data_IF_284747201245
#
_entry.id   IF_284747201245
#
_cell.length_a   1.000
_cell.length_b   1.000
_cell.length_c   1.000
_cell.angle_alpha   90.00
_cell.angle_beta   90.00
_cell.angle_gamma   90.00
#
_symmetry.space_group_name_H-M   'P 1'
#
loop_
_entity.id
_entity.type
_entity.pdbx_description
1 polymer ?
#
# COMPACT_ATOMS: atom_id res chain seq x y z
N UNK A 1 -44.01 -7.57 -6.17
CA UNK A 1 -42.81 -6.45 -6.28
C UNK A 1 -42.73 -6.68 -7.56
N UNK A 2 -43.10 -4.84 -8.27
CA UNK A 2 -43.05 -4.88 -8.95
C UNK A 2 -41.90 -4.99 -9.92
N UNK A 3 -41.82 -5.51 -11.07
CA UNK A 3 -40.43 -4.96 -12.16
C UNK A 3 -40.52 -4.03 -13.30
N UNK A 4 -40.19 -3.07 -12.93
CA UNK A 4 -40.06 -1.81 -13.64
C UNK A 4 -39.87 -2.60 -15.43
N UNK A 5 -40.52 -2.22 -16.34
CA UNK A 5 -40.54 -3.05 -17.74
C UNK A 5 -39.19 -2.43 -18.41
N UNK A 6 -38.20 -1.80 -17.86
CA UNK A 6 -37.16 -1.26 -18.27
C UNK A 6 -36.46 -2.47 -17.23
N UNK A 7 -35.54 -3.46 -17.96
CA UNK A 7 -34.60 -4.17 -17.52
C UNK A 7 -33.36 -3.34 -16.55
N UNK A 8 -32.60 -3.62 -15.50
CA UNK A 8 -31.85 -2.90 -15.03
C UNK A 8 -30.94 -2.10 -15.59
N UNK A 9 -30.86 -0.50 -15.58
CA UNK A 9 -30.36 0.44 -16.19
C UNK A 9 -28.65 0.12 -16.25
N UNK A 10 -27.97 0.08 -17.28
CA UNK A 10 -26.66 -0.16 -17.28
C UNK A 10 -25.90 1.04 -16.29
N UNK A 11 -24.80 0.68 -15.39
CA UNK A 11 -24.01 1.20 -14.75
C UNK A 11 -22.91 2.28 -15.86
N UNK A 12 -23.29 3.32 -15.81
CA UNK A 12 -22.88 4.34 -16.90
C UNK A 12 -20.69 4.60 -16.82
N UNK A 13 -20.74 3.91 -15.41
CA UNK A 13 -19.41 3.91 -15.35
C UNK A 13 -19.02 2.81 -15.29
N UNK A 14 -19.32 1.55 -15.66
CA UNK A 14 -19.29 0.14 -15.98
C UNK A 14 -19.22 -0.31 -17.36
N UNK A 15 -19.76 0.22 -18.42
CA UNK A 15 -20.07 0.41 -19.11
C UNK A 15 -19.09 1.20 -20.56
N UNK A 16 -18.50 1.96 -20.46
CA UNK A 16 -17.53 3.01 -20.86
C UNK A 16 -16.72 2.42 -21.75
N UNK A 17 -16.65 2.42 -23.19
CA UNK A 17 -15.84 2.13 -23.87
C UNK A 17 -15.02 3.33 -24.39
N UNK A 18 -13.61 2.85 -25.28
CA UNK A 18 -12.57 3.71 -25.54
C UNK A 18 -11.46 3.73 -25.36
N UNK A 19 -10.52 3.97 -25.68
CA UNK A 19 -8.89 3.67 -25.20
C UNK A 19 -8.58 3.56 -23.92
N UNK A 20 -8.18 2.34 -23.57
CA UNK A 20 -8.26 1.75 -22.41
C UNK A 20 -6.49 1.99 -21.56
N UNK A 21 -6.56 2.88 -20.55
CA UNK A 21 -5.22 2.56 -20.05
C UNK A 21 -5.65 1.96 -19.14
N UNK A 22 -4.35 0.99 -18.41
CA UNK A 22 -4.14 0.57 -16.99
C UNK A 22 -3.30 1.89 -16.39
N UNK A 23 -3.30 2.66 -15.16
CA UNK A 23 -2.02 3.59 -15.03
C UNK A 23 -1.84 2.73 -13.56
N UNK A 24 -0.79 3.06 -13.18
CA UNK A 24 0.43 2.05 -12.07
C UNK A 24 1.17 3.46 -11.72
N UNK A 25 1.65 3.13 -10.76
CA UNK A 25 2.08 4.12 -9.53
C UNK A 25 3.86 3.49 -8.90
N UNK A 26 4.87 4.22 -9.20
CA UNK A 26 5.68 3.88 -8.15
C UNK A 26 5.89 3.75 -6.75
N UNK A 27 6.43 2.57 -6.23
CA UNK A 27 5.85 2.45 -4.57
C UNK A 27 7.33 2.20 -4.49
N UNK A 28 7.76 2.64 -3.13
CA UNK A 28 8.67 1.86 -2.49
C UNK A 28 8.88 0.55 -1.67
N UNK A 29 9.59 -0.05 -1.51
CA UNK A 29 9.34 -1.78 -1.34
C UNK A 29 10.37 -1.87 -0.48
N UNK A 30 10.35 -3.06 1.07
CA UNK A 30 11.26 -3.26 1.66
C UNK A 30 12.46 -4.64 0.33
N UNK A 31 13.90 -3.80 0.59
CA UNK A 31 14.68 -4.31 -0.27
C UNK A 31 14.77 -6.24 0.06
N UNK A 32 15.29 -6.46 -1.35
CA UNK A 32 15.51 -8.27 -0.95
C UNK A 32 14.58 -9.21 -1.43
N UNK A 33 13.43 -8.29 -2.34
CA UNK A 33 12.18 -8.91 -2.91
C UNK A 33 13.20 -9.19 -5.06
N UNK A 34 12.72 -10.20 -5.02
CA UNK A 34 12.78 -10.76 -6.45
C UNK A 34 12.99 -9.60 -8.06
N UNK A 35 11.72 -8.64 -7.40
CA UNK A 35 10.82 -8.22 -8.27
C UNK A 35 11.90 -6.64 -8.52
N UNK A 36 12.02 -6.08 -9.38
CA UNK A 36 12.20 -4.83 -9.66
C UNK A 36 11.26 -3.73 -10.87
N UNK A 37 11.42 -2.20 -10.56
CA UNK A 37 10.77 -1.61 -11.69
C UNK A 37 11.12 -2.27 -13.08
N UNK A 38 10.42 -2.58 -13.87
CA UNK A 38 10.24 -3.15 -15.08
C UNK A 38 11.04 -2.43 -16.19
N UNK A 39 12.04 -2.57 -16.95
CA UNK A 39 12.74 -1.98 -17.97
C UNK A 39 11.99 -0.66 -18.72
N UNK A 40 10.48 -1.01 -19.17
CA UNK A 40 9.40 -0.21 -19.98
C UNK A 40 9.25 1.12 -19.06
N UNK A 41 9.30 0.84 -18.07
CA UNK A 41 8.36 1.59 -16.79
C UNK A 41 9.96 2.86 -15.99
N UNK A 42 11.23 2.48 -16.59
CA UNK A 42 12.57 3.18 -16.25
C UNK A 42 12.13 4.79 -15.77
N UNK A 43 12.31 5.66 -15.08
CA UNK A 43 11.96 7.06 -14.80
C UNK A 43 12.96 7.74 -15.42
N UNK A 44 12.69 8.74 -15.69
CA UNK A 44 13.17 9.90 -16.24
C UNK A 44 13.82 10.43 -15.38
N UNK A 45 13.89 10.87 -14.21
CA UNK A 45 14.37 11.25 -12.82
C UNK A 45 14.81 10.14 -12.34
N UNK A 46 16.04 9.84 -11.63
CA UNK A 46 16.77 8.67 -10.38
C UNK A 46 15.73 8.91 -9.24
N UNK A 47 15.16 7.41 -8.70
CA UNK A 47 14.80 7.86 -7.10
C UNK A 47 15.49 8.18 -6.80
N UNK A 48 15.43 8.73 -5.18
CA UNK A 48 16.51 8.39 -4.11
C UNK A 48 17.44 7.01 -3.92
N UNK A 49 18.23 7.01 -3.78
CA UNK A 49 18.85 5.65 -3.83
C UNK A 49 19.41 5.76 -1.83
N UNK A 50 19.29 4.49 -1.20
CA UNK A 50 19.17 3.99 0.37
C UNK A 50 19.44 2.83 0.67
N UNK A 51 19.92 2.35 1.91
CA UNK A 51 19.85 1.10 2.43
C UNK A 51 18.56 0.66 2.42
N UNK A 52 17.95 -0.84 2.59
CA UNK A 52 16.66 -1.55 2.74
C UNK A 52 15.66 -1.11 2.18
N UNK A 53 15.47 -0.60 1.02
CA UNK A 53 14.44 -0.21 0.36
C UNK A 53 14.87 -0.61 -1.43
N UNK A 54 13.63 -0.85 -2.48
CA UNK A 54 13.78 -1.21 -3.33
C UNK A 54 12.64 -0.31 -3.97
N UNK A 55 12.63 -0.36 -5.20
CA UNK A 55 11.00 0.48 -5.66
C UNK A 55 10.51 -0.25 -6.84
N UNK A 56 9.22 -0.81 -7.25
CA UNK A 56 7.72 -1.54 -7.90
C UNK A 56 6.77 -0.78 -8.12
N UNK A 57 6.44 -1.33 -9.46
CA UNK A 57 5.04 -0.90 -9.81
C UNK A 57 3.99 -1.44 -8.90
N UNK A 58 2.83 -0.62 -8.64
CA UNK A 58 1.63 -0.72 -7.80
C UNK A 58 0.61 -0.03 -8.66
N UNK A 59 -0.53 -0.47 -8.24
CA UNK A 59 -1.82 0.14 -8.25
C UNK A 59 -2.03 1.49 -7.60
N UNK A 60 -2.94 2.44 -8.69
CA UNK A 60 -2.71 3.85 -7.83
C UNK A 60 -3.49 4.09 -6.51
N UNK A 61 -2.90 4.86 -5.79
CA UNK A 61 -3.53 5.27 -4.28
C UNK A 61 -4.67 5.96 -4.40
N UNK A 62 -5.38 6.13 -3.43
CA UNK A 62 -6.34 7.15 -3.40
C UNK A 62 -6.16 8.88 -4.09
N UNK A 63 -6.46 9.43 -4.61
CA UNK A 63 -6.18 10.20 -5.31
C UNK A 63 -6.85 11.02 -6.35
N UNK A 64 -6.50 11.58 -7.37
CA UNK A 64 -7.16 11.78 -8.89
C UNK A 64 -6.17 11.87 -9.99
N UNK A 65 -6.75 11.49 -11.03
CA UNK A 65 -5.67 10.90 -12.16
C UNK A 65 -6.16 12.39 -13.47
N UNK A 66 -5.60 13.15 -14.03
CA UNK A 66 -5.80 14.18 -14.50
C UNK A 66 -5.00 13.98 -16.09
N UNK A 67 -6.14 13.95 -17.08
CA UNK A 67 -5.68 13.64 -18.23
C UNK A 67 -6.03 14.91 -19.35
N UNK A 68 -4.58 15.32 -20.47
CA UNK A 68 -4.95 16.69 -21.06
C UNK A 68 -4.82 16.04 -22.95
N UNK A 69 -5.69 16.66 -23.39
CA UNK A 69 -5.87 16.32 -24.85
C UNK A 69 -5.30 17.11 -25.44
N UNK A 70 -4.19 17.35 -26.04
CA UNK A 70 -3.58 18.26 -27.21
C UNK A 70 -4.66 18.67 -28.17
N UNK A 71 -4.96 17.20 -28.80
CA UNK A 71 -5.66 17.64 -30.00
C UNK A 71 -6.72 18.56 -29.72
N UNK A 72 -7.82 18.92 -29.24
CA UNK A 72 -8.45 19.90 -28.46
C UNK A 72 -8.29 20.55 -27.37
N UNK A 73 -7.15 20.69 -26.60
CA UNK A 73 -6.91 21.25 -25.40
C UNK A 73 -8.39 21.23 -24.57
N UNK A 74 -8.78 19.57 -24.53
CA UNK A 74 -9.54 19.62 -22.97
C UNK A 74 -9.11 18.88 -21.63
N UNK A 75 -9.44 18.86 -20.76
CA UNK A 75 -9.01 18.12 -19.82
C UNK A 75 -10.33 17.44 -19.37
N UNK A 76 -9.93 16.17 -18.82
CA UNK A 76 -10.66 14.68 -18.06
C UNK A 76 -9.90 14.67 -17.23
N UNK A 77 -10.78 14.37 -16.27
CA UNK A 77 -11.01 14.54 -14.23
C UNK A 77 -11.28 12.79 -13.92
N UNK A 78 -10.15 12.20 -13.10
CA UNK A 78 -10.76 10.94 -12.79
C UNK A 78 -10.34 10.82 -10.82
N UNK A 79 -11.06 10.28 -10.25
CA UNK A 79 -10.84 9.81 -8.95
C UNK A 79 -10.38 8.96 -8.53
N UNK A 80 -9.14 8.45 -7.84
CA UNK A 80 -9.15 6.78 -7.46
C UNK A 80 -9.73 6.93 -5.98
N UNK A 81 -10.47 6.05 -5.96
CA UNK A 81 -10.76 5.07 -4.73
C UNK A 81 -9.77 4.61 -3.72
N UNK A 82 -9.89 4.33 -2.48
CA UNK A 82 -8.87 3.23 -1.65
C UNK A 82 -8.35 1.87 -2.16
N UNK A 83 -9.59 1.52 -2.84
CA UNK A 83 -9.29 0.13 -3.84
C UNK A 83 -8.47 0.17 -5.28
N UNK A 84 -8.20 1.18 -5.62
CA UNK A 84 -7.45 1.62 -7.11
C UNK A 84 -8.46 1.77 -7.69
N UNK A 85 -9.82 1.64 -7.60
CA UNK A 85 -10.57 1.95 -8.44
C UNK A 85 -11.12 3.10 -9.22
N UNK A 86 -11.04 3.42 -11.01
CA UNK A 86 -11.11 4.53 -11.12
C UNK A 86 -12.18 5.08 -11.48
N UNK A 87 -12.52 6.26 -11.15
CA UNK A 87 -14.37 7.16 -11.14
C UNK A 87 -14.05 8.46 -12.11
N UNK A 88 -14.63 8.28 -13.92
CA UNK A 88 -14.62 9.44 -14.36
C UNK A 88 -15.43 10.33 -14.19
N UNK A 89 -15.11 11.74 -13.55
CA UNK A 89 -15.50 13.19 -13.01
C UNK A 89 -16.48 13.53 -14.03
N UNK A 90 -17.44 14.00 -13.43
CA UNK A 90 -17.65 14.94 -14.37
C UNK A 90 -17.38 16.49 -15.62
N UNK A 91 -16.24 16.48 -14.91
CA UNK A 91 -14.99 17.86 -15.27
C UNK A 91 -14.03 17.60 -14.42
N UNK A 92 -12.98 18.00 -15.03
CA UNK A 92 -11.49 18.31 -14.37
C UNK A 92 -11.95 19.03 -13.25
N UNK A 93 -12.42 20.26 -13.44
CA UNK A 93 -12.54 21.15 -12.51
C UNK A 93 -12.82 21.13 -10.94
N UNK A 94 -14.12 20.23 -11.35
CA UNK A 94 -14.80 20.05 -9.97
C UNK A 94 -14.49 18.11 -9.76
N UNK A 95 -13.72 17.93 -9.85
CA UNK A 95 -13.50 16.37 -9.23
C UNK A 95 -13.81 16.12 -7.94
N UNK A 96 -14.15 14.85 -7.45
CA UNK A 96 -14.07 15.13 -5.78
C UNK A 96 -13.48 13.85 -5.53
N UNK A 97 -13.25 13.59 -4.21
CA UNK A 97 -12.40 12.74 -4.02
C UNK A 97 -13.55 11.27 -3.59
N UNK A 98 -12.64 10.58 -3.93
CA UNK A 98 -13.80 8.81 -3.98
C UNK A 98 -12.83 7.93 -3.15
N UNK A 99 -13.80 7.77 -1.84
CA UNK A 99 -13.22 6.86 -0.71
C UNK A 99 -13.51 5.62 -1.34
N UNK A 100 -14.89 4.62 -1.45
CA UNK A 100 -15.15 3.37 -1.55
C UNK A 100 -15.61 3.49 -2.88
N UNK A 101 -15.63 2.03 -3.84
CA UNK A 101 -16.68 1.77 -4.87
C UNK A 101 -17.93 2.44 -4.41
N UNK A 102 -18.55 3.08 -5.38
CA UNK A 102 -20.01 3.67 -5.29
C UNK A 102 -21.48 2.79 -6.20
N UNK A 103 -20.54 1.41 -7.24
CA UNK A 103 -21.31 1.17 -7.91
C UNK A 103 -21.93 0.31 -7.27
N UNK A 104 -23.65 0.54 -6.87
CA UNK A 104 -24.50 -0.29 -6.41
C UNK A 104 -25.75 -1.32 -7.03
N UNK A 105 -24.83 -1.25 -8.34
CA UNK A 105 -26.05 -1.88 -9.70
C UNK A 105 -25.58 -3.96 -9.32
N UNK A 106 -26.75 -4.13 -9.49
CA UNK A 106 -26.50 -5.98 -9.62
C UNK A 106 -25.61 -6.54 -10.71
N UNK A 107 -25.21 -5.88 -12.09
CA UNK A 107 -24.18 -6.35 -12.41
C UNK A 107 -23.18 -5.66 -12.76
N UNK A 108 -22.56 -5.22 -11.40
CA UNK A 108 -21.05 -4.14 -11.36
C UNK A 108 -20.14 -5.43 -11.90
N UNK A 109 -18.99 -5.16 -12.56
CA UNK A 109 -17.82 -5.78 -12.71
C UNK A 109 -16.74 -4.77 -12.26
N UNK A 110 -16.42 -4.85 -11.11
CA UNK A 110 -15.14 -5.03 -10.34
C UNK A 110 -13.60 -4.51 -11.11
N UNK A 111 -13.71 -5.52 -11.98
CA UNK A 111 -12.63 -5.69 -13.33
C UNK A 111 -12.48 -4.02 -14.37
N UNK A 112 -13.45 -3.63 -14.40
CA UNK A 112 -13.65 -2.73 -15.69
C UNK A 112 -13.24 -1.23 -14.99
N UNK A 113 -13.53 -0.98 -13.69
CA UNK A 113 -13.01 0.04 -12.64
C UNK A 113 -11.78 0.11 -12.24
N UNK A 114 -10.78 -0.80 -12.55
CA UNK A 114 -9.33 -1.02 -12.85
C UNK A 114 -8.70 -0.09 -13.48
N UNK A 115 -8.91 0.67 -15.01
CA UNK A 115 -8.59 1.09 -15.89
C UNK A 115 -9.25 2.47 -16.31
N UNK A 116 -8.57 3.38 -16.81
CA UNK A 116 -8.91 4.83 -17.53
C UNK A 116 -9.69 4.42 -18.56
N UNK A 117 -10.71 4.47 -19.08
CA UNK A 117 -11.31 4.68 -20.62
C UNK A 117 -11.87 5.62 -21.06
N UNK A 118 -10.88 6.15 -21.72
CA UNK A 118 -10.10 7.70 -22.12
C UNK A 118 -11.41 8.33 -23.20
N UNK A 119 -11.79 9.25 -23.41
CA UNK A 119 -12.07 9.75 -24.84
C UNK A 119 -11.83 9.22 -26.07
N UNK A 120 -12.28 8.87 -26.82
CA UNK A 120 -11.47 8.30 -28.38
C UNK A 120 -11.14 9.52 -28.99
N UNK A 121 -11.14 11.19 -28.34
CA UNK A 121 -10.18 11.92 -28.31
C UNK A 121 -8.41 12.17 -28.68
N UNK A 122 -8.07 10.94 -27.52
CA UNK A 122 -7.10 10.25 -27.39
C UNK A 122 -6.24 9.74 -28.48
N UNK A 123 -7.21 9.14 -30.18
CA UNK A 123 -6.68 8.44 -30.56
C UNK A 123 -6.52 9.50 -31.73
N UNK A 124 -6.62 11.18 -31.62
CA UNK A 124 -6.39 11.86 -32.81
C UNK A 124 -4.84 13.05 -32.61
N UNK A 125 -4.35 12.92 -31.52
CA UNK A 125 -3.08 13.68 -30.67
C UNK A 125 -2.90 13.05 -29.48
N UNK A 126 -1.60 13.53 -28.57
CA UNK A 126 -1.02 12.99 -27.87
C UNK A 126 -1.75 13.67 -26.33
N UNK A 127 -1.94 12.33 -25.66
CA UNK A 127 -2.59 12.64 -24.48
C UNK A 127 -1.47 12.63 -22.75
N UNK A 128 -1.93 13.66 -21.94
CA UNK A 128 -0.85 13.81 -21.31
C UNK A 128 -1.60 13.08 -19.91
N UNK A 129 -0.70 12.76 -19.11
CA UNK A 129 -1.81 11.95 -18.05
C UNK A 129 -0.55 12.33 -16.78
N UNK A 130 -1.56 12.99 -15.63
CA UNK A 130 -1.07 13.09 -14.49
C UNK A 130 -1.62 12.45 -13.21
N UNK A 131 -1.11 11.76 -12.30
CA UNK A 131 -1.52 11.18 -10.94
C UNK A 131 -1.32 12.08 -9.81
N UNK A 132 -1.93 12.63 -8.82
CA UNK A 132 -2.05 13.54 -7.62
C UNK A 132 -2.79 12.91 -6.20
N UNK A 133 -2.37 12.87 -5.61
CA UNK A 133 -3.10 12.81 -4.15
C UNK A 133 -3.93 14.01 -3.95
N UNK A 134 -4.28 15.12 -4.23
CA UNK A 134 -4.75 16.40 -3.76
C UNK A 134 -5.25 17.18 -5.19
N UNK A 135 -6.36 17.16 -5.47
CA UNK A 135 -7.44 17.88 -6.61
C UNK A 135 -6.60 19.08 -6.66
N UNK A 136 -6.01 19.40 -7.93
CA UNK A 136 -5.75 20.52 -8.81
C UNK A 136 -6.81 21.19 -8.84
N UNK A 137 -6.17 22.50 -8.88
CA UNK A 137 -7.12 23.46 -8.71
C UNK A 137 -7.39 23.94 -10.54
N UNK A 138 -8.09 25.21 -10.58
CA UNK A 138 -8.16 26.14 -12.15
C UNK A 138 -6.90 26.46 -12.76
N UNK A 139 -6.15 27.26 -11.64
CA UNK A 139 -5.17 27.67 -12.43
C UNK A 139 -3.62 26.42 -12.23
N UNK A 140 -3.93 25.51 -12.04
CA UNK A 140 -3.21 24.63 -12.14
C UNK A 140 -3.35 23.99 -13.49
N UNK A 141 -4.69 23.25 -13.93
CA UNK A 141 -4.57 23.45 -14.91
C UNK A 141 -4.88 24.34 -16.09
N UNK A 142 -4.61 25.19 -15.98
CA UNK A 142 -4.80 26.08 -17.31
C UNK A 142 -3.33 26.43 -17.47
N UNK A 143 -2.66 26.24 -16.38
CA UNK A 143 -0.83 26.11 -16.27
C UNK A 143 -0.42 25.15 -17.24
N UNK A 144 -0.89 23.80 -16.85
CA UNK A 144 -0.29 22.58 -17.24
C UNK A 144 -0.86 22.80 -19.11
N UNK A 145 -2.04 23.71 -19.29
CA UNK A 145 -3.15 23.70 -20.81
C UNK A 145 -2.45 24.28 -20.97
N UNK A 146 -1.56 25.74 -20.84
CA UNK A 146 -1.03 26.71 -21.45
C UNK A 146 0.14 26.11 -21.86
N UNK A 147 1.35 25.90 -20.89
CA UNK A 147 2.89 25.89 -20.83
C UNK A 147 3.17 24.38 -21.20
N UNK A 148 3.36 24.06 -22.25
CA UNK A 148 3.77 22.14 -22.80
C UNK A 148 5.18 22.00 -22.43
N UNK A 149 6.24 23.21 -21.48
CA UNK A 149 7.10 22.59 -21.10
C UNK A 149 6.84 22.06 -19.16
N UNK A 150 6.00 23.07 -18.63
CA UNK A 150 5.67 22.62 -17.39
C UNK A 150 5.08 21.42 -17.30
N UNK A 151 4.30 20.89 -18.61
CA UNK A 151 3.19 20.22 -18.83
C UNK A 151 4.39 18.74 -18.66
N UNK A 152 5.35 19.21 -19.44
CA UNK A 152 6.55 17.68 -19.79
C UNK A 152 7.05 17.65 -18.56
N UNK A 153 7.41 17.77 -17.83
CA UNK A 153 7.86 17.89 -16.65
C UNK A 153 7.00 17.24 -15.46
N UNK A 154 5.35 17.24 -15.76
CA UNK A 154 5.06 16.66 -14.53
C UNK A 154 3.94 15.54 -14.80
N UNK A 155 3.85 15.64 -16.60
CA UNK A 155 2.89 14.37 -16.84
C UNK A 155 3.53 13.31 -17.88
N UNK A 156 2.99 12.28 -17.71
CA UNK A 156 3.31 11.50 -18.77
C UNK A 156 2.70 11.54 -19.99
N UNK A 157 3.94 11.46 -20.82
CA UNK A 157 3.54 11.49 -22.40
C UNK A 157 2.31 10.21 -23.02
N UNK A 158 1.55 9.67 -23.49
CA UNK A 158 0.90 9.05 -24.36
C UNK A 158 1.08 9.59 -25.71
N UNK A 159 2.09 9.05 -26.51
CA UNK A 159 1.70 9.36 -27.98
C UNK A 159 1.07 9.15 -28.46
N UNK A 160 0.32 9.36 -29.77
CA UNK A 160 -0.90 9.12 -30.62
C UNK A 160 -0.49 7.44 -31.22
N UNK A 161 0.48 7.69 -31.35
CA UNK A 161 1.26 6.36 -32.48
C UNK A 161 1.01 5.19 -31.24
N UNK A 162 1.13 4.68 -29.74
CA UNK A 162 1.49 4.07 -29.16
C UNK A 162 0.28 3.31 -28.97
N UNK A 163 -0.50 4.18 -29.17
CA UNK A 163 -2.20 3.21 -29.39
C UNK A 163 -2.30 2.09 -30.29
N UNK A 164 -1.71 2.03 -31.07
CA UNK A 164 -1.24 0.80 -32.22
C UNK A 164 -0.36 0.16 -32.23
N UNK A 165 1.00 0.71 -31.80
CA UNK A 165 2.14 0.05 -32.07
C UNK A 165 2.87 0.44 -30.51
N UNK A 166 2.82 0.19 -29.73
CA UNK A 166 3.76 0.44 -28.46
C UNK A 166 4.88 0.28 -28.30
N UNK A 167 5.98 0.65 -28.05
CA UNK A 167 7.55 0.20 -28.38
C UNK A 167 7.82 -0.06 -27.13
N UNK A 168 6.90 -0.28 -26.02
CA UNK A 168 7.39 -0.77 -24.64
C UNK A 168 8.36 -0.06 -23.38
N UNK A 169 8.32 1.18 -23.69
CA UNK A 169 9.15 2.15 -23.36
C UNK A 169 8.89 3.64 -22.79
N UNK A 170 9.59 4.20 -21.98
CA UNK A 170 9.34 5.73 -21.94
C UNK A 170 7.64 5.57 -20.85
N UNK A 171 7.96 4.84 -19.87
CA UNK A 171 6.71 4.35 -18.87
C UNK A 171 5.82 4.09 -19.67
N UNK A 172 5.37 3.50 -20.54
CA UNK A 172 4.74 2.99 -21.43
C UNK A 172 4.67 1.43 -22.21
N UNK A 173 3.52 0.60 -21.51
CA UNK A 173 3.61 -0.65 -22.19
C UNK A 173 2.53 -1.01 -23.06
N UNK A 174 2.34 -2.28 -23.89
CA UNK A 174 1.57 -2.86 -24.54
C UNK A 174 0.88 -3.72 -23.18
N UNK A 175 -0.57 -3.37 -22.78
CA UNK A 175 -1.06 -4.65 -21.96
C UNK A 175 -0.84 -5.84 -22.68
N UNK A 176 -0.54 -7.03 -21.45
CA UNK A 176 -0.46 -8.03 -21.91
C UNK A 176 -0.16 -8.45 -20.19
N UNK A 177 -0.36 -10.13 -19.87
CA UNK A 177 -0.54 -10.72 -18.37
C UNK A 177 0.86 -11.01 -18.23
N UNK A 178 1.83 -10.79 -18.86
CA UNK A 178 3.27 -10.97 -18.76
C UNK A 178 3.42 -9.39 -17.71
N UNK A 179 3.54 -8.62 -19.10
CA UNK A 179 3.61 -6.69 -17.93
C UNK A 179 2.92 -6.30 -16.68
N UNK A 180 1.16 -7.08 -16.78
CA UNK A 180 0.63 -7.14 -15.55
C UNK A 180 1.36 -7.91 -14.28
N UNK A 181 1.83 -8.79 -14.63
CA UNK A 181 2.35 -10.09 -13.78
C UNK A 181 3.60 -9.05 -13.27
N UNK A 182 4.35 -7.90 -14.11
CA UNK A 182 5.55 -6.97 -13.78
C UNK A 182 4.92 -6.31 -12.42
N UNK A 183 3.49 -5.64 -11.86
CA UNK A 183 3.37 -5.30 -11.05
C UNK A 183 2.62 -5.56 -9.55
N UNK A 184 3.16 -5.33 -8.24
CA UNK A 184 3.09 -5.80 -7.19
C UNK A 184 1.52 -6.11 -6.95
N UNK A 185 1.09 -5.66 -7.36
CA UNK A 185 -0.71 -5.93 -7.20
C UNK A 185 -1.26 -7.05 -7.72
N UNK A 186 -1.01 -7.54 -8.75
CA UNK A 186 -1.00 -8.48 -9.52
C UNK A 186 -0.55 -9.90 -9.26
N UNK A 187 1.01 -9.95 -8.59
CA UNK A 187 2.03 -10.71 -8.47
C UNK A 187 1.19 -11.50 -7.47
N UNK A 188 1.86 -13.27 -7.63
CA UNK A 188 0.95 -14.72 -7.12
C UNK A 188 1.77 -14.20 -5.61
N UNK A 189 1.15 -14.62 -4.14
CA UNK A 189 1.39 -14.58 -2.98
C UNK A 189 2.40 -15.51 -2.87
N UNK A 190 3.59 -15.17 -2.40
CA UNK A 190 4.56 -16.25 -2.22
C UNK A 190 5.73 -15.38 -1.40
N UNK A 191 7.02 -16.01 -1.32
CA UNK A 191 8.61 -15.02 -0.51
C UNK A 191 9.02 -14.14 -1.18
N UNK A 192 8.37 -13.63 -2.68
CA UNK A 192 8.57 -12.45 -3.06
C UNK A 192 7.76 -11.25 -3.17
N UNK A 193 6.10 -12.14 -2.55
CA UNK A 193 5.33 -10.92 -2.89
C UNK A 193 5.54 -9.90 -1.68
N UNK A 194 5.07 -8.65 -2.32
CA UNK A 194 5.25 -7.59 -1.36
C UNK A 194 3.85 -7.51 -0.44
N UNK A 195 3.31 -7.87 -0.45
CA UNK A 195 1.95 -7.75 0.22
C UNK A 195 2.27 -8.15 1.34
N UNK A 196 3.40 -9.37 1.57
CA UNK A 196 3.24 -9.74 2.88
C UNK A 196 4.60 -9.34 3.75
N UNK A 197 5.42 -9.17 2.96
CA UNK A 197 6.75 -8.21 4.06
C UNK A 197 6.23 -6.29 3.90
N UNK A 198 5.67 -6.01 3.13
CA UNK A 198 5.05 -4.82 3.10
C UNK A 198 3.14 -4.71 3.79
N UNK A 199 3.10 -4.99 4.97
CA UNK A 199 1.41 -4.92 5.00
C UNK A 199 1.21 -3.48 5.06
N UNK A 200 -0.12 -3.74 4.89
CA UNK A 200 -0.66 -2.09 5.12
C UNK A 200 -1.22 -1.94 6.27
N UNK A 201 -0.83 -1.04 7.05
CA UNK A 201 -1.19 -0.18 8.39
C UNK A 201 -0.85 -1.64 9.72
N UNK A 202 0.46 -2.07 9.66
CA UNK A 202 0.44 -2.93 10.74
C UNK A 202 -0.10 -2.78 11.75
N UNK A 203 -0.43 -3.77 12.41
CA UNK A 203 0.05 -3.32 14.39
C UNK A 203 1.17 -3.20 14.74
N UNK A 204 1.19 -2.33 15.86
CA UNK A 204 2.53 -2.41 16.45
C UNK A 204 2.72 -3.15 17.39
N UNK A 205 3.28 -4.78 17.15
CA UNK A 205 4.24 -5.40 17.64
C UNK A 205 5.06 -5.48 19.17
N UNK A 206 4.66 -6.23 20.16
CA UNK A 206 5.68 -6.06 21.34
C UNK A 206 6.93 -6.34 20.60
N UNK A 207 8.35 -5.62 20.93
CA UNK A 207 9.75 -5.71 20.20
C UNK A 207 10.81 -6.05 21.40
N UNK A 208 10.06 -6.22 22.85
CA UNK A 208 11.50 -6.53 23.88
C UNK A 208 10.64 -8.56 23.71
N UNK A 209 11.70 -8.74 24.37
CA UNK A 209 11.48 -10.08 24.80
C UNK A 209 12.62 -10.48 26.06
N UNK A 210 12.48 -11.12 27.01
CA UNK A 210 13.13 -11.97 28.25
C UNK A 210 12.77 -12.92 27.66
N UNK A 211 14.73 -13.39 28.19
CA UNK A 211 14.87 -14.91 28.08
C UNK A 211 14.54 -15.76 29.48
N UNK A 212 13.97 -16.81 29.58
CA UNK A 212 13.61 -17.63 30.98
C UNK A 212 14.90 -17.66 31.32
N UNK A 213 16.01 -18.04 30.74
CA UNK A 213 17.42 -19.02 31.37
C UNK A 213 18.74 -17.82 31.47
N UNK A 214 17.71 -16.57 31.09
CA UNK A 214 19.29 -15.40 31.76
C UNK A 214 18.21 -14.33 31.47
N UNK A 215 18.48 -13.04 32.31
CA UNK A 215 17.85 -12.04 32.34
C UNK A 215 18.59 -11.19 31.22
N UNK A 216 18.95 -11.31 30.36
CA UNK A 216 18.64 -10.71 29.19
C UNK A 216 17.97 -9.95 28.00
N UNK A 217 17.46 -8.92 28.13
CA UNK A 217 16.70 -8.07 27.90
C UNK A 217 17.23 -7.93 26.36
N UNK A 218 16.37 -8.44 25.15
CA UNK A 218 16.80 -8.45 23.27
C UNK A 218 15.35 -7.89 22.90
N UNK A 219 15.88 -7.35 21.91
CA UNK A 219 14.49 -6.99 20.93
C UNK A 219 14.53 -7.57 19.96
N UNK A 220 13.01 -8.04 19.22
CA UNK A 220 12.99 -8.68 18.11
C UNK A 220 13.37 -8.17 16.61
N UNK A 221 14.39 -8.75 16.34
CA UNK A 221 15.21 -7.55 15.35
C UNK A 221 14.15 -8.03 13.77
N UNK A 222 13.21 -8.82 13.62
CA UNK A 222 12.59 -9.17 12.37
C UNK A 222 10.94 -7.64 12.87
N UNK A 223 10.72 -7.25 14.13
CA UNK A 223 9.57 -6.40 14.00
C UNK A 223 10.28 -5.19 13.73
N UNK A 224 11.68 -4.72 14.26
CA UNK A 224 11.85 -3.52 14.41
C UNK A 224 12.56 -3.65 12.73
N UNK A 225 12.95 -4.50 12.16
CA UNK A 225 12.77 -4.21 10.08
C UNK A 225 11.29 -4.47 9.65
N UNK A 226 10.22 -5.24 10.10
CA UNK A 226 9.51 -4.42 9.91
C UNK A 226 8.84 -3.64 9.22
N UNK A 227 8.59 -3.42 7.67
CA UNK A 227 8.40 -1.95 6.98
C UNK A 227 6.46 -2.22 7.08
N UNK A 228 6.20 -0.74 6.87
CA UNK A 228 4.87 -0.81 6.78
C UNK A 228 4.29 -0.35 5.81
N UNK A 229 3.02 0.14 5.05
CA UNK A 229 2.61 1.00 3.89
C UNK A 229 1.50 1.38 4.29
N UNK A 230 1.84 3.21 4.06
CA UNK A 230 0.26 3.85 4.27
C UNK A 230 -0.93 3.76 3.60
N UNK A 231 -0.39 2.74 1.88
CA UNK A 231 -1.38 2.78 0.79
C UNK A 231 -2.01 1.46 0.86
N UNK A 232 -2.91 0.96 0.83
CA UNK A 232 -3.89 -0.29 0.94
C UNK A 232 -3.98 -0.74 -0.58
N UNK A 233 -3.39 -2.07 -0.26
CA UNK A 233 -3.24 -2.97 -1.78
C UNK A 233 -4.82 -3.45 -2.26
N UNK A 234 -4.43 -3.29 -3.70
CA UNK A 234 -5.65 -3.32 -4.21
C UNK A 234 -5.69 -5.27 -5.11
N UNK A 235 -6.05 -5.68 -3.10
CA UNK A 235 -5.98 -7.29 -3.05
C UNK A 235 -6.81 -7.97 -4.21
N UNK A 236 -7.96 -7.53 -4.54
CA UNK A 236 -8.66 -8.07 -5.81
C UNK A 236 -8.39 -8.28 -7.05
N UNK A 237 -6.83 -7.63 -7.55
CA UNK A 237 -6.17 -7.77 -8.61
C UNK A 237 -5.41 -9.29 -8.68
N UNK A 238 -4.56 -9.56 -7.40
CA UNK A 238 -3.90 -10.42 -7.46
C UNK A 238 -4.25 -11.55 -8.27
N UNK A 239 -3.50 -12.18 -8.88
CA UNK A 239 -3.54 -13.64 -9.95
C UNK A 239 -5.10 -13.20 -10.89
N UNK A 240 -5.28 -11.86 -10.84
CA UNK A 240 -6.59 -11.42 -11.70
C UNK A 240 -5.61 -10.86 -12.90
N UNK A 241 -4.66 -11.24 -13.67
CA UNK A 241 -4.20 -10.64 -15.31
C UNK A 241 -4.57 -11.14 -16.32
N UNK A 242 -5.31 -11.89 -16.14
CA UNK A 242 -6.03 -12.33 -17.27
C UNK A 242 -7.32 -11.77 -17.46
N UNK A 243 -7.91 -11.73 -16.08
CA UNK A 243 -9.06 -11.08 -16.07
C UNK A 243 -9.25 -9.81 -16.46
N UNK A 244 -8.27 -9.34 -16.16
CA UNK A 244 -7.98 -7.64 -16.37
C UNK A 244 -7.86 -7.17 -17.81
N UNK A 245 -7.16 -8.20 -18.79
CA UNK A 245 -6.39 -8.35 -19.94
C UNK A 245 -8.22 -8.28 -20.49
N UNK A 246 -8.85 -8.83 -20.28
CA UNK A 246 -9.76 -9.95 -20.96
C UNK A 246 -10.77 -8.34 -20.98
N UNK A 247 -11.12 -7.47 -19.48
CA UNK A 247 -11.64 -6.32 -19.64
C UNK A 247 -11.34 -5.42 -20.06
N UNK A 248 -9.97 -4.92 -20.41
CA UNK A 248 -9.22 -3.98 -21.41
C UNK A 248 -9.69 -3.90 -22.63
N UNK A 249 -9.28 -5.38 -22.81
CA UNK A 249 -9.95 -6.11 -24.90
C UNK A 249 -11.06 -5.46 -24.86
N UNK A 250 -12.31 -5.76 -24.12
CA UNK A 250 -13.55 -5.65 -24.19
C UNK A 250 -13.90 -3.90 -24.08
N UNK A 251 -13.30 -3.41 -23.40
CA UNK A 251 -13.71 -1.88 -23.31
C UNK A 251 -12.85 -0.76 -23.68
N UNK A 252 -11.62 -1.10 -24.77
CA UNK A 252 -10.72 -0.60 -25.70
C UNK A 252 -10.52 -1.17 -26.87
N UNK A 253 -12.20 -2.41 -27.12
CA UNK A 253 -12.39 -2.95 -28.21
C UNK A 253 -12.58 -1.00 -29.16
N UNK A 254 -11.84 -1.89 -30.63
CA UNK A 254 -12.35 -0.49 -31.67
C UNK A 254 -11.37 -0.42 -32.37
N UNK A 255 -11.36 0.17 -33.41
CA UNK A 255 -10.15 0.62 -34.70
C UNK A 255 -10.15 2.45 -34.52
N UNK A 256 -8.78 2.94 -35.02
CA UNK A 256 -8.36 4.26 -34.50
C UNK A 256 -8.55 4.38 -36.33
N UNK A 257 -8.59 6.43 -36.43
CA UNK A 257 -8.98 6.62 -37.64
C UNK A 257 -8.52 6.31 -39.13
N UNK A 258 -7.51 4.98 -38.98
CA UNK A 258 -6.80 4.56 -40.41
C UNK A 258 -8.02 2.89 -40.31
N UNK A 259 -8.62 2.45 -39.54
CA UNK A 259 -8.99 0.92 -39.16
C UNK A 259 -8.12 0.04 -38.48
N UNK A 260 -7.01 0.66 -37.79
CA UNK A 260 -6.12 -0.16 -37.34
C UNK A 260 -7.08 -0.58 -35.75
N UNK A 261 -6.80 -1.92 -35.18
CA UNK A 261 -6.95 -1.80 -34.02
C UNK A 261 -6.43 -1.00 -32.96
N UNK A 262 -7.37 -1.20 -31.59
CA UNK A 262 -6.50 -0.15 -31.13
C UNK A 262 -5.93 -0.83 -29.54
N UNK A 263 -4.40 -0.62 -29.39
CA UNK A 263 -3.42 -1.47 -28.36
C UNK A 263 -3.88 -0.60 -27.59
N UNK A 264 -4.25 -1.64 -25.74
CA UNK A 264 -4.66 -1.02 -24.61
C UNK A 264 -3.41 -1.26 -24.00
N UNK A 265 -3.09 0.03 -23.35
CA UNK A 265 -1.75 -0.02 -22.82
C UNK A 265 -1.83 -0.15 -21.01
N UNK A 266 -0.26 0.18 -20.53
CA UNK A 266 0.18 0.45 -19.09
C UNK A 266 0.90 1.55 -19.37
N UNK A 267 0.56 1.98 -18.37
CA UNK A 267 1.33 3.51 -18.10
C UNK A 267 1.41 3.56 -16.81
N UNK A 268 3.02 4.23 -16.68
CA UNK A 268 3.57 4.13 -14.85
C UNK A 268 3.95 5.42 -14.97
N UNK A 269 2.86 5.77 -13.65
CA UNK A 269 2.86 7.43 -13.33
C UNK A 269 3.89 8.24 -12.13
N UNK A 270 4.10 9.10 -11.98
CA UNK A 270 5.01 9.59 -11.11
C UNK A 270 4.21 9.74 -10.21
N UNK A 271 4.56 9.91 -8.77
CA UNK A 271 3.93 9.91 -7.32
C UNK A 271 4.51 9.93 -6.39
N UNK A 272 5.73 11.56 -6.84
CA UNK A 272 6.87 11.39 -5.84
C UNK A 272 5.83 12.06 -4.35
N UNK A 273 5.26 12.15 -4.18
CA UNK A 273 4.74 12.61 -2.70
C UNK A 273 4.92 11.70 -2.08
N UNK A 274 3.55 10.34 -2.73
CA UNK A 274 3.42 8.96 -2.20
C UNK A 274 5.26 8.22 -1.53
N UNK A 275 6.13 8.34 -2.79
CA UNK A 275 7.43 8.35 -2.68
C UNK A 275 7.64 8.79 -1.85
N UNK A 276 7.43 10.19 -1.17
CA UNK A 276 8.46 10.89 -0.01
C UNK A 276 7.89 10.86 1.26
N UNK A 277 6.62 10.49 0.81
CA UNK A 277 5.61 9.87 2.29
C UNK A 277 5.91 8.16 2.56
N UNK A 278 6.74 7.34 1.96
CA UNK A 278 6.65 5.89 2.06
C UNK A 278 8.07 6.19 2.36
N UNK A 279 8.95 7.06 2.06
CA UNK A 279 10.50 6.76 2.46
C UNK A 279 10.46 7.71 4.03
N UNK A 280 9.47 8.68 4.25
CA UNK A 280 9.38 8.96 5.58
C UNK A 280 9.11 8.18 6.90
N UNK A 281 7.78 7.26 6.44
CA UNK A 281 7.10 6.55 6.96
C UNK A 281 8.35 5.10 7.61
N UNK A 282 9.13 5.02 6.68
CA UNK A 282 10.51 3.70 6.83
C UNK A 282 11.37 4.45 7.84
N UNK A 283 11.74 5.87 7.97
CA UNK A 283 12.65 6.15 9.41
C UNK A 283 11.39 6.48 10.74
N UNK A 284 10.03 7.11 10.28
CA UNK A 284 9.47 7.55 11.64
C UNK A 284 8.60 5.82 12.23
N UNK A 285 8.86 5.34 11.46
CA UNK A 285 8.06 3.69 12.04
C UNK A 285 9.65 2.93 12.57
N UNK A 286 11.05 3.45 12.57
CA UNK A 286 12.17 2.90 13.50
C UNK A 286 12.39 4.15 14.79
N UNK A 287 11.86 5.08 14.69
CA UNK A 287 11.64 6.39 15.55
C UNK A 287 10.41 5.43 16.68
N UNK A 288 9.65 5.47 16.29
CA UNK A 288 8.50 4.97 17.15
C UNK A 288 9.15 3.45 17.74
N UNK A 289 9.53 2.57 17.42
CA UNK A 289 9.96 0.92 17.49
C UNK A 289 10.94 1.22 18.83
N UNK A 290 11.91 2.31 18.71
CA UNK A 290 12.67 2.91 19.93
C UNK A 290 12.42 2.90 20.54
N UNK A 291 11.27 4.22 20.79
CA UNK A 291 10.36 4.44 22.28
C UNK A 291 9.90 3.45 22.79
N UNK A 292 9.22 2.47 21.84
CA UNK A 292 8.49 1.51 22.29
C UNK A 292 9.01 0.63 23.18
N UNK A 293 10.34 0.34 22.45
CA UNK A 293 11.19 -1.11 23.25
C UNK A 293 11.85 -0.20 24.56
N UNK A 294 12.19 1.25 24.53
CA UNK A 294 12.29 1.68 26.09
C UNK A 294 11.36 1.54 26.88
N UNK A 295 9.81 1.42 26.44
CA UNK A 295 9.06 1.80 27.74
C UNK A 295 8.53 0.60 27.84
N UNK A 296 8.93 -0.49 26.45
CA UNK A 296 9.01 -2.07 27.23
C UNK A 296 9.76 -2.53 28.31
N UNK A 297 11.14 -2.26 28.39
CA UNK A 297 12.25 -2.35 28.68
C UNK A 297 12.03 -1.66 30.32
N UNK A 298 11.20 -0.90 30.22
CA UNK A 298 11.17 -0.01 31.61
C UNK A 298 9.86 -0.95 32.61
N UNK A 299 9.35 -1.08 32.15
CA UNK A 299 8.31 -1.74 32.49
C UNK A 299 8.41 -3.27 32.97
N UNK A 300 9.95 -4.19 32.17
CA UNK A 300 9.93 -5.12 32.28
C UNK A 300 11.00 -5.29 33.29
N UNK A 301 11.79 -3.89 33.82
CA UNK A 301 13.05 -4.26 34.54
C UNK A 301 12.55 -3.95 35.69
N UNK A 302 11.47 -2.93 36.46
CA UNK A 302 10.78 -2.75 37.05
C UNK A 302 9.72 -4.18 37.50
N UNK A 303 9.43 -4.85 36.78
CA UNK A 303 8.62 -6.40 37.24
C UNK A 303 9.61 -7.49 37.45
N UNK A 304 10.59 -7.19 37.08
CA UNK A 304 12.12 -8.08 37.58
C UNK A 304 12.53 -7.90 38.72
N UNK A 305 12.55 -6.14 39.41
CA UNK A 305 12.81 -5.59 40.31
C UNK A 305 11.87 -6.12 41.47
N UNK A 306 11.03 -6.28 40.92
CA UNK A 306 9.62 -6.29 41.89
C UNK A 306 9.32 -7.97 42.01
N UNK A 307 9.34 -8.74 41.66
CA UNK A 307 9.74 -10.14 41.47
C UNK A 307 10.72 -11.01 42.53
N UNK A 308 11.70 -9.70 42.48
CA UNK A 308 13.10 -10.11 43.18
C UNK A 308 12.98 -9.99 44.37
N UNK A 309 12.32 -8.67 44.60
CA UNK A 309 11.88 -7.88 46.24
C UNK A 309 11.12 -9.32 46.52
N UNK A 310 9.91 -9.55 45.97
CA UNK A 310 8.98 -10.79 46.37
C UNK A 310 9.66 -11.96 46.73
N UNK A 311 10.51 -12.42 45.83
CA UNK A 311 11.36 -14.12 46.39
C UNK A 311 11.85 -13.39 47.51
N UNK A 312 12.71 -12.53 47.78
CA UNK A 312 13.35 -12.11 49.20
C UNK A 312 12.87 -11.91 50.22
N UNK A 313 11.80 -11.27 50.78
CA UNK A 313 10.98 -11.39 51.37
C UNK A 313 9.86 -12.54 51.78
N UNK A 314 9.21 -13.89 50.90
CA UNK A 314 9.50 -15.09 51.18
C UNK A 314 10.72 -15.94 51.76
N UNK A 315 11.79 -15.98 51.27
CA UNK A 315 13.14 -16.36 52.08
C UNK A 315 13.14 -15.75 52.92
N UNK A 316 13.11 -14.55 53.26
CA UNK A 316 13.06 -14.01 54.83
C UNK A 316 11.88 -14.23 55.85
N UNK A 317 10.90 -14.58 55.46
CA UNK A 317 9.15 -15.11 55.87
C UNK A 317 9.96 -16.43 56.52
N UNK A 318 9.98 -17.21 55.57
CA UNK A 318 10.53 -19.16 55.05
C UNK A 318 11.49 -19.12 56.49
N UNK A 319 12.78 -18.37 56.54
CA UNK A 319 13.62 -18.56 57.50
C UNK A 319 12.89 -17.88 59.12
N UNK A 320 12.38 -16.66 59.28
CA UNK A 320 11.87 -16.52 60.55
C UNK A 320 10.82 -17.72 61.44
N UNK A 321 10.22 -18.53 59.99
CA UNK A 321 9.13 -19.70 60.26
C UNK A 321 10.23 -20.38 61.11
N UNK A 322 11.10 -21.17 59.72
CA UNK A 322 12.10 -22.16 60.65
C UNK A 322 12.10 -22.05 62.11
N UNK A 323 13.34 -20.39 62.05
CA UNK A 323 13.68 -20.09 63.37
C UNK A 323 12.45 -19.84 64.92
N UNK A 324 11.37 -19.74 64.79
CA UNK A 324 10.10 -19.98 65.45
C UNK A 324 10.23 -21.31 66.04
N UNK A 325 9.81 -22.40 64.76
CA UNK A 325 9.85 -23.70 65.02
C UNK A 325 11.21 -24.52 65.77
N UNK A 326 11.95 -23.99 65.60
CA UNK A 326 13.61 -24.36 66.71
C UNK A 326 12.73 -24.08 67.59
N UNK A 327 13.13 -22.67 67.71
CA UNK A 327 12.40 -22.36 69.35
C UNK A 327 11.35 -23.01 69.90
N UNK A 328 10.52 -23.11 69.31
CA UNK A 328 9.24 -23.45 69.90
C UNK A 328 9.43 -25.15 70.32
N UNK A 329 10.18 -25.93 69.91
CA UNK A 329 10.47 -27.11 69.98
C UNK A 329 11.74 -27.25 70.71
N UNK A 330 12.35 -26.04 71.38
CA UNK A 330 12.92 -25.82 72.45
C UNK A 330 12.94 -25.51 73.11
N UNK A 331 11.88 -24.85 73.70
CA UNK A 331 10.70 -24.47 74.77
C UNK A 331 10.23 -25.68 75.11
N UNK A 332 9.53 -26.18 74.09
CA UNK A 332 8.86 -27.39 74.75
C UNK A 332 9.45 -28.51 74.91
N UNK A 333 10.99 -28.75 74.79
CA UNK A 333 11.78 -30.17 75.45
C UNK A 333 11.97 -29.69 76.84
N UNK A 334 12.51 -28.16 77.08
CA UNK A 334 12.80 -27.53 78.70
C UNK A 334 11.72 -27.58 79.93
N UNK A 335 10.61 -27.48 79.15
CA UNK A 335 9.12 -27.97 79.98
C UNK A 335 9.00 -29.45 80.31
N UNK A 336 9.56 -30.14 79.47
CA UNK A 336 9.13 -31.30 79.86
C UNK A 336 10.44 -32.08 80.32
N UNK A 337 11.55 -31.49 80.78
CA UNK A 337 12.61 -31.98 81.50
C UNK A 337 12.44 -31.48 82.87
N UNK A 338 11.18 -30.37 83.15
CA UNK A 338 11.34 -29.84 84.44
C UNK A 338 10.19 -30.48 85.29
N UNK A 339 9.49 -31.06 84.73
CA UNK A 339 8.19 -31.96 85.08
C UNK A 339 8.41 -33.21 85.66
N UNK A 340 9.99 -33.94 85.13
CA UNK A 340 10.48 -34.75 85.82
C UNK A 340 11.29 -34.68 87.02
N UNK A 341 11.18 -33.68 87.21
CA UNK A 341 12.46 -33.42 88.60
C UNK A 341 11.40 -32.92 90.18
N UNK A 342 9.64 -33.16 90.08
CA UNK A 342 9.01 -33.09 91.30
C UNK A 342 8.74 -34.54 92.14
#
# INVERSE_FOLDING_TARGET
MTTSPLGPKPCSHCQISGPAILPVRYAVVPAGLSASVPAWAKPDTPFPTGDGYDYLLRALRQGFVYVYYESNRQWEGWSVAEDGSLWKQPSAAYARSQKKSDCTMPYHNPTNLEMLILSPVALKGNCWIAFTSAKWRTGTLERYGSDANARKKRMQCVEYWQWTTPANEQRVAQASVEVLNEIADYMTPGPACPVLTLPYNPPVRRISRTDSASPWFYFDEGEVRAQGTLTSWSRRRCEQAQRTIDAMQKQGAGVNRYDKPITQLVVALDDAAGIAHELAGFSDDMTALHAGWLDELSIEFMSVQSLAGARNQIQQMEKALAEKHTLDAFSSTANYGMDKVS
#
